data_IF_479998830916
#
_entry.id   IF_479998830916
#
_cell.length_a   1.000
_cell.length_b   1.000
_cell.length_c   1.000
_cell.angle_alpha   90.00
_cell.angle_beta   90.00
_cell.angle_gamma   90.00
#
_symmetry.space_group_name_H-M   'P 1'
#
loop_
_entity.id
_entity.type
_entity.pdbx_description
1 polymer ?
#
# COMPACT_ATOMS: atom_id res chain seq x y z
N UNK A 1 22.53 -37.87 4.32
CA UNK A 1 23.39 -37.41 3.35
C UNK A 1 23.76 -35.86 4.12
N UNK A 2 25.59 -36.28 3.54
CA UNK A 2 26.33 -35.72 4.26
C UNK A 2 26.50 -33.94 3.42
N UNK A 3 26.44 -33.21 4.44
CA UNK A 3 26.02 -31.72 3.66
C UNK A 3 27.29 -31.27 3.81
N UNK A 4 28.18 -30.56 2.56
CA UNK A 4 28.71 -29.87 1.65
C UNK A 4 29.06 -28.67 3.05
N UNK A 5 30.29 -29.41 3.81
CA UNK A 5 31.04 -28.07 4.51
C UNK A 5 32.18 -27.48 3.58
N UNK A 6 32.20 -25.85 3.73
CA UNK A 6 33.27 -25.08 2.87
C UNK A 6 34.80 -25.70 2.94
N UNK A 7 35.36 -25.55 2.40
CA UNK A 7 37.33 -25.23 2.70
C UNK A 7 37.59 -23.89 3.76
N UNK A 8 38.00 -24.02 4.56
CA UNK A 8 38.50 -23.26 5.63
C UNK A 8 39.26 -21.90 5.07
N UNK A 9 39.99 -21.66 3.52
CA UNK A 9 39.91 -20.54 3.15
C UNK A 9 38.86 -20.02 2.54
N UNK A 10 37.81 -20.86 1.63
CA UNK A 10 36.67 -20.15 1.47
C UNK A 10 35.47 -19.62 2.42
N UNK A 11 35.70 -20.43 3.97
CA UNK A 11 34.88 -19.71 5.05
C UNK A 11 35.31 -17.83 5.07
N UNK A 12 37.04 -17.76 4.72
CA UNK A 12 37.87 -16.62 5.85
C UNK A 12 36.92 -15.14 4.50
N UNK A 13 36.41 -15.55 3.27
CA UNK A 13 36.32 -15.40 2.08
C UNK A 13 34.63 -14.72 2.54
N UNK A 14 33.91 -15.94 2.81
CA UNK A 14 32.58 -15.30 3.37
C UNK A 14 31.92 -14.24 4.30
N UNK A 15 30.90 -13.78 3.52
CA UNK A 15 30.59 -12.53 4.79
C UNK A 15 29.97 -12.82 5.64
N UNK A 16 30.77 -12.08 6.97
CA UNK A 16 30.05 -12.07 8.28
C UNK A 16 28.19 -12.39 8.44
N UNK A 17 28.02 -13.40 8.94
CA UNK A 17 26.95 -13.46 9.93
C UNK A 17 26.79 -13.73 11.02
N UNK A 18 25.56 -13.32 12.05
CA UNK A 18 25.73 -13.64 13.07
C UNK A 18 25.82 -14.25 14.48
N UNK A 19 26.33 -15.38 13.17
CA UNK A 19 26.63 -17.09 14.11
C UNK A 19 28.07 -17.57 14.01
N UNK A 20 28.95 -16.55 12.84
CA UNK A 20 29.98 -17.08 12.71
C UNK A 20 31.48 -16.21 13.49
N UNK A 21 31.25 -15.45 14.40
CA UNK A 21 31.61 -14.68 15.49
C UNK A 21 31.31 -14.41 16.85
N UNK A 22 31.93 -14.35 17.94
CA UNK A 22 31.70 -14.24 19.22
C UNK A 22 31.14 -12.44 19.68
N UNK A 23 31.45 -12.26 20.77
CA UNK A 23 30.99 -11.23 21.44
C UNK A 23 31.53 -9.59 21.01
N UNK A 24 30.59 -9.00 20.47
CA UNK A 24 31.22 -7.62 19.54
C UNK A 24 30.78 -7.46 18.21
N UNK A 25 30.43 -8.66 18.26
CA UNK A 25 29.97 -8.41 16.47
C UNK A 25 28.02 -8.37 16.64
N UNK A 26 27.31 -7.04 16.46
CA UNK A 26 26.14 -7.29 16.08
C UNK A 26 25.75 -6.75 14.30
N UNK A 27 24.63 -7.69 13.98
CA UNK A 27 24.42 -7.77 12.86
C UNK A 27 22.70 -8.11 12.79
N UNK A 28 21.88 -6.88 12.30
CA UNK A 28 20.10 -7.08 12.76
C UNK A 28 19.72 -7.50 11.58
N UNK A 29 18.25 -7.75 11.47
CA UNK A 29 17.55 -8.36 10.70
C UNK A 29 16.58 -7.69 10.10
N UNK A 30 16.70 -6.57 10.14
CA UNK A 30 16.01 -5.12 9.12
C UNK A 30 14.75 -5.05 9.73
N UNK A 31 14.80 -5.21 11.29
CA UNK A 31 13.27 -5.34 11.91
C UNK A 31 12.94 -3.76 12.49
N UNK A 32 13.67 -2.85 11.88
CA UNK A 32 13.62 -1.23 12.00
C UNK A 32 14.05 -1.08 13.67
N UNK A 33 13.80 0.52 13.78
CA UNK A 33 14.22 0.95 14.91
C UNK A 33 12.94 1.03 15.77
N UNK A 34 12.33 0.45 17.01
CA UNK A 34 11.25 0.92 17.43
C UNK A 34 11.15 1.65 18.30
N UNK A 35 12.60 2.77 18.60
CA UNK A 35 12.69 3.48 19.99
C UNK A 35 14.01 3.71 19.79
N UNK A 36 14.66 3.68 21.11
CA UNK A 36 16.13 4.70 21.47
C UNK A 36 16.85 3.83 22.41
N UNK A 37 17.88 3.56 22.45
CA UNK A 37 18.58 3.47 23.64
C UNK A 37 18.99 4.61 24.60
N UNK A 38 18.30 4.26 26.13
CA UNK A 38 18.66 5.32 26.88
C UNK A 38 20.39 5.39 27.40
N UNK A 39 20.89 6.31 27.84
CA UNK A 39 22.49 6.35 28.51
C UNK A 39 22.77 5.13 29.70
N UNK A 40 22.06 4.18 29.87
CA UNK A 40 22.29 3.37 30.57
C UNK A 40 22.26 1.87 30.59
N UNK A 41 21.84 2.15 28.63
CA UNK A 41 22.43 1.02 28.00
C UNK A 41 20.65 0.28 27.47
N UNK A 42 19.40 0.53 28.58
CA UNK A 42 18.17 0.36 28.08
C UNK A 42 17.81 0.62 27.10
N UNK A 43 16.72 0.11 26.35
CA UNK A 43 16.25 0.58 25.17
C UNK A 43 14.29 0.78 25.64
N UNK A 44 14.75 2.06 24.80
CA UNK A 44 12.65 2.70 25.21
C UNK A 44 11.56 2.56 24.18
N UNK A 45 10.74 2.04 24.16
CA UNK A 45 10.05 1.76 22.99
C UNK A 45 9.54 3.28 22.46
N UNK A 46 9.32 3.52 21.24
CA UNK A 46 8.73 4.95 21.02
C UNK A 46 7.63 4.05 20.24
N UNK A 47 5.92 4.56 20.70
CA UNK A 47 4.88 3.59 20.36
C UNK A 47 4.39 4.30 18.51
N UNK A 48 5.21 5.49 18.30
CA UNK A 48 4.76 6.71 16.75
C UNK A 48 5.38 5.27 16.38
N UNK A 49 6.37 4.91 16.42
CA UNK A 49 7.07 3.78 15.29
C UNK A 49 6.90 2.68 15.18
N UNK A 50 5.80 1.97 16.07
CA UNK A 50 5.32 0.45 16.56
C UNK A 50 4.38 0.39 15.49
N UNK A 51 4.57 -0.79 14.41
CA UNK A 51 3.55 -0.75 13.43
C UNK A 51 2.42 -1.55 14.22
N UNK A 52 1.57 -1.16 13.62
CA UNK A 52 0.00 -1.59 13.97
C UNK A 52 -0.49 -2.30 12.06
N UNK A 53 -1.15 -3.70 12.32
CA UNK A 53 -2.03 -4.09 11.52
C UNK A 53 -3.48 -3.97 11.46
N UNK A 54 -3.71 -2.54 11.13
CA UNK A 54 -5.92 -2.23 11.10
C UNK A 54 -6.34 -3.78 10.36
N UNK A 55 -7.08 -4.31 11.59
CA UNK A 55 -8.25 -5.25 10.75
C UNK A 55 -9.57 -3.99 10.79
N UNK A 56 -9.64 -4.45 9.04
CA UNK A 56 -11.40 -3.93 9.50
C UNK A 56 -12.46 -4.46 10.43
N UNK A 57 -13.67 -3.62 10.43
CA UNK A 57 -14.71 -4.06 11.19
C UNK A 57 -15.63 -5.18 10.85
N UNK A 58 -16.08 -5.94 10.77
CA UNK A 58 -17.00 -6.88 10.58
C UNK A 58 -16.14 -7.94 9.52
N UNK A 59 -14.98 -8.37 9.20
CA UNK A 59 -14.20 -8.88 8.38
C UNK A 59 -14.84 -10.38 8.40
N UNK A 60 -15.49 -10.64 9.11
CA UNK A 60 -15.52 -12.18 9.39
C UNK A 60 -16.61 -12.45 8.70
N UNK A 61 -17.44 -11.64 8.43
CA UNK A 61 -18.95 -11.71 8.13
C UNK A 61 -19.20 -11.25 6.55
N UNK A 62 -17.90 -10.52 5.57
CA UNK A 62 -17.81 -10.08 4.74
C UNK A 62 -17.90 -10.98 3.37
N UNK A 63 -18.83 -11.11 2.43
CA UNK A 63 -18.95 -11.72 1.69
C UNK A 63 -18.03 -11.85 0.67
N UNK A 64 -16.75 -11.28 0.28
CA UNK A 64 -15.42 -11.23 -0.55
C UNK A 64 -14.96 -12.33 -0.40
N UNK A 65 -14.40 -13.51 -0.80
CA UNK A 65 -13.43 -14.56 -0.65
C UNK A 65 -12.36 -14.45 -1.55
N UNK A 66 -11.56 -14.91 -1.02
CA UNK A 66 -10.50 -15.56 -2.11
C UNK A 66 -10.24 -15.62 -3.54
N UNK A 67 -11.37 -16.44 -3.45
CA UNK A 67 -11.56 -17.03 -5.08
C UNK A 67 -12.80 -16.56 -5.33
N UNK A 68 -12.98 -16.88 -7.06
CA UNK A 68 -13.84 -16.24 -7.77
C UNK A 68 -14.31 -17.69 -8.31
N UNK A 69 -15.78 -17.85 -8.31
CA UNK A 69 -16.78 -19.08 -9.31
C UNK A 69 -15.87 -19.26 -11.25
N UNK A 70 -15.32 -20.38 -11.03
CA UNK A 70 -15.06 -20.76 -12.37
C UNK A 70 -16.01 -20.60 -13.94
N UNK A 71 -17.46 -20.22 -13.46
CA UNK A 71 -18.20 -20.19 -14.27
C UNK A 71 -18.23 -18.51 -14.99
N UNK A 72 -18.09 -17.93 -13.88
CA UNK A 72 -17.96 -16.26 -14.40
C UNK A 72 -16.40 -15.98 -15.21
N UNK A 73 -16.50 -15.64 -16.34
CA UNK A 73 -15.29 -15.65 -17.43
C UNK A 73 -14.53 -14.58 -16.76
N UNK A 74 -13.18 -14.16 -17.03
CA UNK A 74 -12.41 -12.92 -16.41
C UNK A 74 -13.23 -12.21 -17.06
N UNK A 75 -13.75 -10.86 -16.06
CA UNK A 75 -13.64 -9.30 -16.99
C UNK A 75 -12.33 -9.01 -17.55
N UNK A 76 -12.89 -8.04 -19.01
CA UNK A 76 -11.40 -7.15 -19.03
C UNK A 76 -11.57 -5.81 -19.08
N UNK A 77 -10.61 -5.79 -19.31
CA UNK A 77 -10.15 -3.99 -18.95
C UNK A 77 -10.85 -3.40 -19.58
N UNK A 78 -11.57 -1.87 -19.54
CA UNK A 78 -12.70 -1.56 -20.25
C UNK A 78 -11.71 0.18 -20.44
N UNK A 79 -10.42 0.13 -20.17
CA UNK A 79 -10.01 1.03 -20.88
C UNK A 79 -8.93 0.46 -22.02
N UNK A 80 -8.94 0.79 -22.99
CA UNK A 80 -8.47 0.38 -24.03
C UNK A 80 -8.01 1.50 -25.09
N UNK A 81 -7.02 1.25 -25.53
CA UNK A 81 -6.28 2.16 -26.58
C UNK A 81 -6.49 1.81 -27.82
N UNK A 82 -6.69 2.17 -28.92
CA UNK A 82 -6.07 1.69 -30.81
C UNK A 82 -4.54 2.16 -30.99
N UNK A 83 -4.38 0.91 -31.35
CA UNK A 83 -2.86 1.42 -31.93
C UNK A 83 -2.51 0.64 -33.16
N UNK A 84 -1.41 1.47 -34.01
CA UNK A 84 -1.44 0.54 -35.55
C UNK A 84 -0.15 0.35 -35.52
N UNK A 85 0.05 -0.93 -35.40
CA UNK A 85 1.39 -1.89 -35.35
C UNK A 85 1.34 -2.38 -37.18
N UNK A 86 2.42 -2.24 -37.48
CA UNK A 86 2.39 -3.04 -38.83
C UNK A 86 1.38 -3.22 -39.82
N UNK A 87 0.66 -1.88 -39.88
CA UNK A 87 -0.75 -1.61 -40.96
C UNK A 87 -1.68 -2.38 -40.38
N UNK A 88 -1.96 -2.25 -39.06
CA UNK A 88 -3.32 -3.39 -38.23
C UNK A 88 -3.45 -2.15 -36.84
N UNK A 89 -4.80 -2.47 -36.80
CA UNK A 89 -5.11 -1.20 -35.86
C UNK A 89 -5.02 -2.79 -34.90
N UNK A 90 -4.85 -2.31 -33.70
CA UNK A 90 -4.72 -3.89 -32.59
C UNK A 90 -4.92 -2.77 -30.92
N UNK A 91 -6.48 -3.55 -30.32
CA UNK A 91 -6.97 -2.76 -29.65
C UNK A 91 -6.11 -3.24 -28.51
N UNK A 92 -5.41 -2.57 -27.42
CA UNK A 92 -4.99 -2.54 -26.38
C UNK A 92 -5.18 -2.33 -24.97
N UNK A 93 -4.84 -2.74 -24.11
CA UNK A 93 -5.47 -2.17 -22.64
C UNK A 93 -4.27 -0.75 -22.37
N UNK A 94 -5.07 0.61 -21.97
CA UNK A 94 -4.42 0.71 -21.51
C UNK A 94 -4.40 1.36 -19.86
N UNK A 95 -3.88 2.40 -19.11
CA UNK A 95 -3.77 2.27 -17.74
C UNK A 95 -5.56 3.83 -17.87
N UNK A 96 -5.72 3.21 -16.40
CA UNK A 96 -6.13 4.39 -15.94
C UNK A 96 -6.15 5.66 -15.74
N UNK A 97 -6.53 6.76 -16.57
CA UNK A 97 -6.15 8.11 -16.52
C UNK A 97 -6.57 8.84 -15.33
N UNK A 98 -6.37 10.28 -15.69
CA UNK A 98 -7.21 11.14 -14.87
C UNK A 98 -8.27 11.68 -15.40
N UNK A 99 -8.60 11.60 -16.92
CA UNK A 99 -9.66 11.73 -17.16
C UNK A 99 -10.78 11.19 -16.68
N UNK A 100 -10.54 9.94 -17.06
CA UNK A 100 -11.60 8.95 -17.04
C UNK A 100 -12.12 8.72 -15.14
N UNK A 101 -11.02 9.56 -14.49
CA UNK A 101 -11.86 9.48 -12.95
C UNK A 101 -12.48 10.76 -13.52
N UNK A 102 -11.79 11.68 -13.63
CA UNK A 102 -13.19 13.03 -13.79
C UNK A 102 -14.22 12.48 -14.26
N UNK A 103 -14.31 11.86 -15.26
CA UNK A 103 -15.64 11.61 -16.36
C UNK A 103 -16.36 10.42 -14.92
N UNK A 104 -15.77 9.58 -14.31
CA UNK A 104 -16.36 8.43 -13.47
C UNK A 104 -16.94 9.28 -12.39
N UNK A 105 -16.57 10.35 -11.72
CA UNK A 105 -16.37 11.09 -10.77
C UNK A 105 -17.41 12.14 -10.90
N UNK A 106 -17.69 12.97 -12.20
CA UNK A 106 -19.09 13.99 -12.26
C UNK A 106 -20.43 12.91 -12.71
N UNK A 107 -19.98 11.19 -13.06
CA UNK A 107 -21.01 10.56 -12.98
C UNK A 107 -21.53 9.82 -12.25
N UNK A 108 -21.04 9.84 -11.04
CA UNK A 108 -21.27 9.14 -9.63
C UNK A 108 -21.56 9.93 -8.54
N UNK A 109 -21.04 11.08 -8.69
CA UNK A 109 -20.99 11.63 -7.29
C UNK A 109 -21.61 12.98 -7.34
N UNK A 110 -22.88 13.21 -8.77
CA UNK A 110 -23.29 14.74 -8.88
C UNK A 110 -24.57 14.83 -7.18
N UNK A 111 -25.14 14.12 -6.65
CA UNK A 111 -25.32 14.37 -5.36
C UNK A 111 -24.42 14.46 -4.47
N UNK A 112 -23.59 14.19 -4.09
CA UNK A 112 -22.72 14.84 -3.21
C UNK A 112 -22.26 16.20 -3.00
N UNK A 113 -21.77 16.49 -5.39
CA UNK A 113 -21.25 18.42 -5.07
C UNK A 113 -22.84 18.87 -4.86
N UNK A 114 -23.53 18.64 -5.03
CA UNK A 114 -24.70 19.32 -4.53
C UNK A 114 -25.36 19.51 -3.41
N UNK A 115 -25.12 18.66 -1.89
CA UNK A 115 -25.71 18.45 -1.09
C UNK A 115 -24.28 19.75 -0.52
N UNK A 116 -23.03 19.08 -0.40
CA UNK A 116 -21.79 20.37 -0.56
C UNK A 116 -22.12 21.72 -0.80
N UNK A 117 -22.67 22.39 -2.15
CA UNK A 117 -22.77 23.56 -1.97
C UNK A 117 -23.82 24.13 -1.81
N UNK A 118 -24.66 23.23 -0.96
CA UNK A 118 -25.96 23.73 -0.52
C UNK A 118 -25.39 23.85 0.92
N UNK A 119 -24.62 22.98 1.69
CA UNK A 119 -23.96 23.28 3.25
C UNK A 119 -23.48 24.59 3.20
N UNK A 120 -22.44 24.85 1.58
CA UNK A 120 -21.56 26.36 1.51
C UNK A 120 -22.55 27.27 1.73
N UNK A 121 -23.30 27.18 0.72
CA UNK A 121 -24.30 28.13 0.67
C UNK A 121 -25.25 28.93 1.82
N UNK A 122 -25.57 27.65 3.10
CA UNK A 122 -26.14 28.24 4.19
C UNK A 122 -25.27 28.22 5.15
N UNK A 123 -23.96 27.96 4.89
CA UNK A 123 -22.75 28.47 6.07
C UNK A 123 -22.46 29.92 5.62
N UNK A 124 -22.10 30.31 4.40
CA UNK A 124 -21.86 31.40 3.46
C UNK A 124 -23.37 32.51 4.70
N UNK A 125 -24.35 31.99 4.26
CA UNK A 125 -25.69 32.51 4.63
C UNK A 125 -25.89 33.08 6.21
N UNK A 126 -25.21 32.41 7.08
CA UNK A 126 -25.53 32.20 8.34
C UNK A 126 -24.45 33.34 8.90
N UNK A 127 -22.99 33.19 8.27
CA UNK A 127 -21.68 34.05 8.80
C UNK A 127 -21.77 35.37 8.28
N UNK A 128 -22.52 35.76 7.02
CA UNK A 128 -23.26 37.07 6.58
C UNK A 128 -24.55 37.60 8.16
N UNK A 129 -25.33 36.73 8.06
CA UNK A 129 -26.36 37.61 8.83
C UNK A 129 -25.76 37.36 10.44
N UNK A 130 -24.94 37.24 10.68
CA UNK A 130 -23.95 37.19 12.28
C UNK A 130 -23.15 38.30 12.18
N UNK A 131 -22.92 38.82 11.09
CA UNK A 131 -22.20 40.11 11.09
C UNK A 131 -23.03 41.37 10.69
N UNK A 132 -24.42 40.93 10.39
CA UNK A 132 -25.41 42.56 10.84
C UNK A 132 -25.91 42.54 12.25
#
# INVERSE_FOLDING_TARGET
>A
MAMFKPSQPMMARLRLTTKQVNGGYYKGNRTGSMGYFAKNGSYVIDWKKVRTYVVPENLADFKLTPFVTKRMAPTKGKYTREIEKNGRTVIVERAFGAKDYLDMWASDNGQEVLEQERLEQESAASETASRQ
#
